data_IF_696714005165
#
_entry.id   IF_696714005165
#
_cell.length_a   1.000
_cell.length_b   1.000
_cell.length_c   1.000
_cell.angle_alpha   90.00
_cell.angle_beta   90.00
_cell.angle_gamma   90.00
#
_symmetry.space_group_name_H-M   'P 1'
#
loop_
_entity.id
_entity.type
_entity.pdbx_description
1 polymer ?
#
# COMPACT_ATOMS: atom_id res chain seq x y z
N UNK A 1 -1.81 3.53 15.61
CA UNK A 1 -0.50 3.74 15.29
C UNK A 1 -0.47 4.52 14.52
N UNK A 2 0.10 5.91 14.65
CA UNK A 2 -0.53 7.24 14.03
C UNK A 2 1.19 7.18 12.99
N UNK A 3 1.14 6.82 11.65
CA UNK A 3 1.67 6.96 10.84
C UNK A 3 2.64 8.43 10.77
N UNK A 4 3.65 8.74 11.82
CA UNK A 4 4.45 9.81 11.64
C UNK A 4 5.48 10.14 10.32
N UNK A 5 5.03 11.23 9.38
CA UNK A 5 5.79 11.87 8.66
C UNK A 5 5.38 10.93 7.77
N UNK A 6 5.43 11.59 6.01
CA UNK A 6 5.26 10.71 4.66
C UNK A 6 6.11 9.95 4.21
N UNK A 7 7.31 10.16 4.93
CA UNK A 7 8.83 9.22 4.61
C UNK A 7 8.75 7.63 5.30
N UNK A 8 7.52 8.13 6.16
CA UNK A 8 7.74 6.34 7.69
C UNK A 8 6.69 5.48 6.30
N UNK A 9 5.66 6.26 6.41
CA UNK A 9 4.91 5.36 5.24
C UNK A 9 5.57 4.84 3.60
N UNK A 10 6.23 5.10 3.04
CA UNK A 10 6.81 4.36 1.99
C UNK A 10 7.93 3.65 2.27
N UNK A 11 8.98 3.76 3.53
CA UNK A 11 9.61 3.12 4.03
C UNK A 11 9.04 1.90 4.66
N UNK A 12 8.17 2.05 4.91
CA UNK A 12 7.13 0.75 5.57
C UNK A 12 6.48 0.04 4.39
N UNK A 13 5.99 0.44 2.97
CA UNK A 13 5.93 0.10 2.32
C UNK A 13 7.05 -0.75 1.36
N UNK A 14 8.49 -0.07 1.60
CA UNK A 14 9.25 -0.56 0.98
C UNK A 14 9.87 -1.73 1.31
N UNK A 15 9.94 -1.46 2.68
CA UNK A 15 10.36 -3.17 3.63
C UNK A 15 8.93 -4.35 3.51
N UNK A 16 7.87 -3.78 3.47
CA UNK A 16 6.73 -4.89 3.09
C UNK A 16 7.04 -5.56 1.74
N UNK A 17 6.98 -4.37 0.53
CA UNK A 17 7.39 -4.93 -0.68
C UNK A 17 8.84 -6.17 -0.58
N UNK A 18 9.97 -5.77 -0.27
CA UNK A 18 10.80 -6.26 0.07
C UNK A 18 10.75 -7.58 0.87
N UNK A 19 9.74 -7.85 2.18
CA UNK A 19 9.19 -9.30 2.56
C UNK A 19 8.28 -10.38 1.25
N UNK A 20 8.40 -9.56 -0.20
CA UNK A 20 7.90 -10.73 -0.74
C UNK A 20 8.65 -11.41 -1.69
N UNK A 21 8.43 -12.21 -2.44
CA UNK A 21 8.82 -12.97 -3.29
C UNK A 21 9.82 -12.06 -4.78
N UNK A 22 9.30 -11.30 -4.59
CA UNK A 22 9.51 -10.14 -5.54
C UNK A 22 11.07 -9.31 -5.94
N UNK A 23 11.29 -9.38 -4.72
CA UNK A 23 13.22 -8.56 -4.10
C UNK A 23 12.33 -6.90 -4.45
N UNK A 24 12.64 -6.13 -3.36
CA UNK A 24 12.25 -4.61 -3.20
C UNK A 24 13.08 -3.45 -2.24
N UNK A 25 14.36 -4.23 -2.00
CA UNK A 25 15.63 -4.16 -1.10
C UNK A 25 15.69 -2.50 -0.98
N UNK A 26 16.33 -1.84 -0.10
CA UNK A 26 16.72 -0.47 0.22
C UNK A 26 17.64 -0.43 -0.91
N UNK A 27 18.06 0.73 -0.63
CA UNK A 27 18.79 1.16 -1.73
C UNK A 27 19.82 2.46 -1.12
N UNK A 28 21.03 2.62 -0.93
CA UNK A 28 21.93 3.39 -0.49
C UNK A 28 21.20 4.61 -0.92
N UNK A 29 21.18 4.84 -2.33
CA UNK A 29 20.45 6.15 -3.12
C UNK A 29 19.22 6.65 -2.69
N UNK A 30 18.37 5.41 -1.78
CA UNK A 30 17.20 6.10 -1.95
C UNK A 30 16.01 5.71 -2.64
N UNK A 31 16.87 5.53 -4.04
CA UNK A 31 16.03 5.67 -5.55
C UNK A 31 14.34 4.74 -5.22
N UNK A 32 14.30 3.99 -4.40
CA UNK A 32 13.42 3.15 -4.18
C UNK A 32 12.37 3.56 -3.56
N UNK A 33 12.61 4.69 -2.12
CA UNK A 33 11.53 5.72 -1.96
C UNK A 33 10.92 6.48 -2.97
N UNK A 34 11.77 7.22 -3.98
CA UNK A 34 11.24 8.18 -4.76
C UNK A 34 10.69 7.19 -5.81
N UNK A 35 10.84 6.15 -6.11
CA UNK A 35 9.76 5.15 -7.05
C UNK A 35 8.28 5.41 -6.18
N UNK A 36 8.63 5.03 -5.48
CA UNK A 36 7.08 4.80 -4.38
C UNK A 36 6.27 6.24 -4.17
N UNK A 37 6.97 7.08 -4.31
CA UNK A 37 6.19 8.18 -4.07
C UNK A 37 6.40 8.80 -5.72
N UNK A 38 6.12 8.05 -6.60
CA UNK A 38 5.97 9.09 -7.99
C UNK A 38 5.05 7.48 -8.14
N UNK A 39 5.17 6.47 -7.45
CA UNK A 39 3.69 5.44 -8.04
C UNK A 39 2.39 6.14 -7.38
N UNK A 40 2.57 5.85 -6.30
CA UNK A 40 1.85 6.12 -4.79
C UNK A 40 1.52 7.13 -4.18
N UNK A 41 0.49 8.06 -4.23
CA UNK A 41 0.21 9.09 -2.93
C UNK A 41 0.34 8.55 -1.34
N UNK A 42 0.20 9.41 -0.51
CA UNK A 42 0.58 8.89 0.56
C UNK A 42 -0.89 8.01 1.25
N UNK A 43 -1.85 8.34 1.22
CA UNK A 43 -3.26 7.75 1.32
C UNK A 43 -2.81 6.42 0.22
N UNK A 44 -2.65 6.37 -0.68
CA UNK A 44 -2.69 4.80 -1.40
C UNK A 44 -1.64 3.72 -0.85
N UNK A 45 -0.18 4.53 -0.37
CA UNK A 45 0.59 3.60 0.30
C UNK A 45 0.24 3.57 1.35
N UNK A 46 -0.48 3.81 2.13
CA UNK A 46 -1.42 3.29 3.78
C UNK A 46 -1.94 2.03 3.14
N UNK A 47 -3.38 2.57 1.82
CA UNK A 47 -3.83 1.74 1.46
C UNK A 47 -3.58 0.44 1.05
N UNK A 48 -2.11 0.27 0.74
CA UNK A 48 -1.54 -1.25 -0.17
C UNK A 48 -1.07 -1.29 1.10
N UNK A 49 -0.37 -1.02 2.48
CA UNK A 49 0.61 -1.71 3.27
C UNK A 49 -1.11 -2.48 4.50
N UNK A 50 -2.02 -1.90 4.09
CA UNK A 50 -3.35 -2.34 4.83
C UNK A 50 -4.03 -3.70 4.19
N UNK A 51 -3.76 -3.78 2.94
CA UNK A 51 -3.93 -4.58 1.90
C UNK A 51 -2.77 -6.14 2.00
N UNK A 52 -3.05 -6.75 2.94
CA UNK A 52 -1.91 -8.04 2.90
C UNK A 52 -2.09 -8.97 1.49
N UNK A 53 -0.65 -8.36 0.77
CA UNK A 53 -0.64 -9.24 -0.81
C UNK A 53 -0.87 -10.96 -0.53
N UNK A 54 -1.43 -11.23 0.88
CA UNK A 54 -1.74 -12.89 0.81
C UNK A 54 -2.95 -12.91 0.38
N UNK A 55 -3.51 -13.82 -0.60
CA UNK A 55 -4.89 -13.98 -1.09
C UNK A 55 -6.14 -14.11 0.04
N UNK A 56 -6.96 -13.00 0.45
CA UNK A 56 -7.71 -12.58 1.49
C UNK A 56 -8.89 -12.69 0.67
N UNK A 57 -10.03 -13.31 1.53
CA UNK A 57 -11.72 -13.33 1.01
C UNK A 57 -11.60 -11.74 1.16
N UNK A 58 -12.44 -11.27 0.22
CA UNK A 58 -12.73 -9.59 -0.17
C UNK A 58 -13.48 -9.00 1.00
N UNK A 59 -14.46 -9.69 1.61
CA UNK A 59 -15.09 -9.28 3.47
C UNK A 59 -13.85 -9.05 4.21
N UNK A 60 -12.52 -9.99 4.21
CA UNK A 60 -11.75 -9.65 4.87
C UNK A 60 -10.60 -8.70 4.86
N UNK A 61 -10.60 -8.39 3.51
CA UNK A 61 -9.70 -7.08 3.19
C UNK A 61 -10.42 -6.08 3.40
N UNK A 62 -12.04 -6.10 3.27
CA UNK A 62 -13.03 -4.55 3.70
C UNK A 62 -12.90 -4.35 5.07
N UNK A 63 -12.92 -5.00 6.08
CA UNK A 63 -13.15 -5.19 7.19
C UNK A 63 -12.45 -3.70 7.99
N UNK A 64 -11.57 -3.83 7.86
CA UNK A 64 -9.96 -2.89 8.58
C UNK A 64 -10.72 -1.44 7.58
N UNK A 65 -11.46 -1.67 6.94
CA UNK A 65 -11.39 -0.07 6.12
C UNK A 65 -13.25 0.46 6.41
N UNK A 66 -14.02 -0.59 6.80
CA UNK A 66 -15.18 -0.25 7.11
C UNK A 66 -14.90 0.87 8.50
N UNK A 67 -13.99 -0.23 9.39
CA UNK A 67 -13.68 0.52 10.87
C UNK A 67 -13.49 2.08 10.65
N UNK A 68 -12.92 2.72 9.54
CA UNK A 68 -12.11 3.92 8.91
C UNK A 68 -13.16 4.74 8.13
N UNK A 69 -14.46 4.50 8.19
CA UNK A 69 -15.89 4.94 7.74
C UNK A 69 -15.55 5.05 6.20
N UNK A 70 -14.90 3.69 5.78
CA UNK A 70 -14.91 3.67 3.99
C UNK A 70 -16.25 3.05 3.01
N UNK A 71 -16.37 3.19 2.68
CA UNK A 71 -17.85 2.65 2.03
C UNK A 71 -17.00 1.46 1.13
N UNK A 72 -18.03 0.70 0.34
CA UNK A 72 -17.70 -0.49 -0.36
C UNK A 72 -17.06 0.29 -1.67
N UNK A 73 -17.59 1.20 -2.71
CA UNK A 73 -17.55 1.70 -3.28
C UNK A 73 -16.29 2.27 -3.90
N UNK A 74 -15.95 3.06 -2.60
CA UNK A 74 -14.58 3.63 -2.28
C UNK A 74 -13.62 2.81 -2.60
N UNK A 75 -13.82 1.28 -1.82
CA UNK A 75 -12.45 0.83 -1.61
C UNK A 75 -12.75 -0.26 -2.87
N UNK A 76 -13.93 -0.51 -3.87
CA UNK A 76 -13.91 -1.34 -4.92
C UNK A 76 -13.14 0.11 -5.81
N UNK A 77 -13.53 0.64 -6.08
CA UNK A 77 -12.54 2.12 -7.41
C UNK A 77 -10.94 1.86 -6.25
N UNK A 78 -10.98 2.19 -5.37
CA UNK A 78 -8.84 1.95 -5.02
C UNK A 78 -8.57 0.79 -5.53
N UNK A 79 -9.37 -0.65 -5.23
CA UNK A 79 -8.58 -1.69 -5.41
C UNK A 79 -8.45 -1.61 -7.23
N UNK A 80 -9.56 -0.99 -8.24
CA UNK A 80 -9.53 -0.89 -9.55
C UNK A 80 -8.39 -0.23 -10.08
N UNK A 81 -8.11 1.14 -9.65
CA UNK A 81 -7.05 1.94 -9.61
C UNK A 81 -5.80 0.81 -9.38
N UNK A 82 -5.17 -0.04 -8.35
CA UNK A 82 -4.35 -0.24 -7.92
C UNK A 82 -4.06 -1.53 -8.86
N UNK A 83 -5.23 -2.13 -9.63
CA UNK A 83 -5.16 -3.55 -10.43
C UNK A 83 -4.39 -2.50 -11.57
N UNK A 84 -4.46 -1.45 -12.17
CA UNK A 84 -4.41 -1.15 -13.16
C UNK A 84 -2.79 -0.49 -13.00
N UNK A 85 -2.74 -0.15 -12.09
CA UNK A 85 -1.17 0.06 -11.78
C UNK A 85 -0.04 -0.85 -12.08
N UNK A 86 -0.62 -2.18 -11.94
CA UNK A 86 0.29 -3.42 -11.99
C UNK A 86 0.58 -4.24 -13.06
N UNK A 87 -0.02 -3.75 -14.12
CA UNK A 87 0.02 -4.08 -15.43
C UNK A 87 0.35 -2.65 -16.88
#
# INVERSE_FOLDING_TARGET
MSFNSEDNIYRTLQIYLDSLPIDYPETKSGVELKILKHLFTPQEAEIALKLKLIPQEPRAMFRPFKKQGWTLEQFSKALLTLAKKAT
#
